data_IF_222828570191
#
_entry.id   IF_222828570191
#
_cell.length_a   1.000
_cell.length_b   1.000
_cell.length_c   1.000
_cell.angle_alpha   90.00
_cell.angle_beta   90.00
_cell.angle_gamma   90.00
#
_symmetry.space_group_name_H-M   'P 1'
#
loop_
_entity.id
_entity.type
_entity.pdbx_description
1 polymer ?
#
# COMPACT_ATOMS: atom_id res chain seq x y z
N UNK A 1 29.65 38.98 -23.81
CA UNK A 1 29.33 37.63 -24.56
C UNK A 1 27.94 37.38 -24.70
N UNK A 2 27.20 36.99 -25.78
CA UNK A 2 25.60 37.15 -26.08
C UNK A 2 24.44 36.22 -25.81
N UNK A 3 23.40 36.10 -24.84
CA UNK A 3 22.42 35.88 -25.50
C UNK A 3 22.26 35.17 -26.43
N UNK A 4 22.20 34.25 -26.23
CA UNK A 4 22.00 32.86 -27.17
C UNK A 4 20.28 32.55 -27.61
N UNK A 5 19.61 32.74 -28.54
CA UNK A 5 18.37 32.61 -29.32
C UNK A 5 17.71 33.50 -29.05
N UNK A 6 17.33 34.99 -29.76
CA UNK A 6 16.39 35.34 -29.44
C UNK A 6 15.54 35.78 -30.68
N UNK A 7 15.92 34.79 -31.64
CA UNK A 7 15.00 34.41 -32.55
C UNK A 7 14.35 33.30 -33.05
N UNK A 8 13.35 32.90 -33.22
CA UNK A 8 12.72 31.85 -33.26
C UNK A 8 13.11 31.05 -34.87
N UNK A 9 12.71 29.95 -35.05
CA UNK A 9 13.16 29.41 -36.19
C UNK A 9 12.05 30.13 -37.43
N UNK A 10 12.95 30.65 -38.33
CA UNK A 10 12.56 31.14 -39.68
C UNK A 10 10.97 30.72 -40.27
N UNK A 11 9.86 30.99 -40.24
CA UNK A 11 8.74 30.44 -41.24
C UNK A 11 8.75 29.70 -42.41
N UNK A 12 10.13 29.87 -43.05
CA UNK A 12 10.34 29.22 -44.26
C UNK A 12 10.89 27.75 -43.99
N UNK A 13 11.37 28.15 -42.66
CA UNK A 13 12.54 26.81 -42.56
C UNK A 13 11.48 25.76 -41.28
N UNK A 14 10.65 26.18 -41.46
CA UNK A 14 9.18 25.45 -40.21
C UNK A 14 8.52 24.19 -41.37
N UNK A 15 9.05 23.10 -41.01
CA UNK A 15 8.44 22.05 -41.66
C UNK A 15 6.69 21.98 -41.12
N UNK A 16 6.36 22.02 -42.24
CA UNK A 16 4.84 21.78 -42.31
C UNK A 16 3.96 20.68 -42.20
N UNK A 17 3.92 19.57 -40.83
CA UNK A 17 3.81 18.37 -41.02
C UNK A 17 1.74 18.55 -40.50
N UNK A 18 0.91 18.37 -41.41
CA UNK A 18 -0.27 18.21 -41.22
C UNK A 18 -0.66 17.69 -39.86
N UNK A 19 -1.00 17.58 -38.78
CA UNK A 19 -1.86 17.18 -37.71
C UNK A 19 -2.92 16.32 -38.29
N UNK A 20 -2.60 14.65 -38.04
CA UNK A 20 -3.56 14.05 -38.81
C UNK A 20 -4.83 13.79 -37.29
N UNK A 21 -5.75 14.65 -37.61
CA UNK A 21 -6.82 14.79 -36.49
C UNK A 21 -6.99 12.80 -36.59
N UNK A 22 -6.70 11.91 -35.49
CA UNK A 22 -6.84 10.79 -35.45
C UNK A 22 -8.83 10.97 -34.43
N UNK A 23 -9.42 10.67 -35.78
CA UNK A 23 -10.79 10.26 -35.33
C UNK A 23 -11.03 8.86 -34.54
N UNK A 24 -10.98 10.04 -32.86
CA UNK A 24 -10.98 8.66 -31.51
C UNK A 24 -12.39 8.25 -31.46
N UNK A 25 -12.46 6.93 -31.80
CA UNK A 25 -13.93 6.29 -31.55
C UNK A 25 -14.08 5.49 -30.12
N UNK A 26 -14.42 6.08 -29.53
CA UNK A 26 -14.26 5.80 -28.01
C UNK A 26 -14.63 4.32 -27.75
N UNK A 27 -16.00 3.94 -28.37
CA UNK A 27 -16.15 2.74 -28.31
C UNK A 27 -14.86 1.45 -28.53
N UNK A 28 -14.63 1.62 -29.77
CA UNK A 28 -13.81 0.76 -30.65
C UNK A 28 -12.47 0.94 -29.96
N UNK A 29 -11.78 1.75 -29.75
CA UNK A 29 -10.55 2.59 -29.32
C UNK A 29 -10.64 2.06 -27.82
N UNK A 30 -11.39 1.85 -26.89
CA UNK A 30 -10.96 1.70 -25.57
C UNK A 30 -11.50 0.26 -25.29
N UNK A 31 -12.31 -0.44 -25.99
CA UNK A 31 -12.27 -2.42 -25.91
C UNK A 31 -11.40 -2.87 -25.74
N UNK A 32 -10.40 -2.72 -26.16
CA UNK A 32 -9.25 -3.36 -25.79
C UNK A 32 -8.44 -2.82 -24.06
N UNK A 33 -8.74 -1.55 -23.80
CA UNK A 33 -8.82 -1.08 -22.26
C UNK A 33 -9.81 -2.15 -21.37
N UNK A 34 -11.35 -2.01 -21.96
CA UNK A 34 -11.93 -2.46 -20.92
C UNK A 34 -11.81 -4.20 -20.58
N UNK A 35 -11.59 -5.03 -21.70
CA UNK A 35 -10.96 -6.12 -21.74
C UNK A 35 -10.21 -6.93 -20.74
N UNK A 36 -9.09 -5.91 -20.87
CA UNK A 36 -7.78 -5.93 -19.95
C UNK A 36 -8.18 -5.21 -18.80
N UNK A 37 -9.02 -4.49 -18.41
CA UNK A 37 -9.10 -4.10 -16.88
C UNK A 37 -10.24 -5.11 -16.32
N UNK A 38 -10.57 -5.96 -16.98
CA UNK A 38 -11.74 -7.02 -16.73
C UNK A 38 -11.03 -8.71 -16.42
N UNK A 39 -9.73 -8.92 -16.93
CA UNK A 39 -9.09 -10.12 -17.11
C UNK A 39 -8.11 -9.36 -15.52
N UNK A 40 -7.97 -8.26 -15.46
CA UNK A 40 -6.99 -7.78 -14.36
C UNK A 40 -7.62 -8.03 -13.22
N UNK A 41 -9.07 -7.51 -13.48
CA UNK A 41 -9.98 -7.34 -12.12
C UNK A 41 -10.18 -8.64 -11.85
N UNK A 42 -10.23 -9.34 -12.46
CA UNK A 42 -10.84 -10.46 -11.92
C UNK A 42 -9.63 -12.07 -11.50
N UNK A 43 -8.11 -11.54 -11.63
CA UNK A 43 -7.23 -12.01 -11.23
C UNK A 43 -6.82 -11.13 -9.90
N UNK A 44 -7.23 -10.03 -9.74
CA UNK A 44 -6.64 -9.37 -8.53
C UNK A 44 -7.16 -9.96 -7.09
N UNK A 45 -7.95 -10.93 -7.39
CA UNK A 45 -8.91 -11.76 -6.10
C UNK A 45 -9.85 -10.01 -5.59
N UNK A 46 -10.35 -10.38 -4.56
CA UNK A 46 -11.37 -10.04 -3.62
C UNK A 46 -10.48 -8.29 -2.89
N UNK A 47 -11.44 -7.62 -3.17
CA UNK A 47 -10.47 -6.24 -2.27
C UNK A 47 -10.49 -7.05 -1.22
N UNK A 48 -9.13 -6.78 -0.30
CA UNK A 48 -8.83 -6.48 0.86
C UNK A 48 -8.14 -5.51 1.09
N UNK A 49 -9.07 -4.89 2.69
CA UNK A 49 -8.58 -4.03 3.40
C UNK A 49 -7.61 -4.31 3.85
N UNK A 50 -6.24 -3.67 3.19
CA UNK A 50 -4.87 -3.69 3.91
C UNK A 50 -4.99 -2.38 4.99
N UNK A 51 -5.27 -3.10 6.56
CA UNK A 51 -4.85 -2.48 7.52
C UNK A 51 -3.66 -1.24 7.17
N UNK A 52 -3.87 -0.13 7.38
CA UNK A 52 -2.65 1.25 7.25
C UNK A 52 -2.10 1.01 8.22
N UNK A 53 -1.14 0.27 8.71
CA UNK A 53 -0.21 0.10 9.94
C UNK A 53 0.63 1.85 9.98
N UNK A 54 -0.35 3.31 9.61
CA UNK A 54 0.46 3.96 9.61
C UNK A 54 -0.17 4.95 10.74
N UNK A 55 1.00 5.21 11.72
CA UNK A 55 1.28 6.23 12.67
C UNK A 55 1.39 7.86 12.29
N UNK A 56 0.79 8.65 11.67
CA UNK A 56 0.98 9.99 12.46
C UNK A 56 1.37 10.53 13.27
N UNK A 57 3.05 10.96 12.98
CA UNK A 57 3.56 11.47 14.29
C UNK A 57 3.84 12.87 13.71
N UNK A 58 3.81 14.17 13.75
CA UNK A 58 4.17 15.45 13.95
C UNK A 58 4.49 15.57 11.83
N UNK A 59 3.14 15.21 11.10
CA UNK A 59 3.34 15.20 9.99
C UNK A 59 4.43 14.81 8.93
N UNK A 60 5.07 13.90 9.10
CA UNK A 60 5.85 13.03 8.51
C UNK A 60 5.54 11.74 8.55
N UNK A 61 6.15 11.00 7.53
CA UNK A 61 6.08 9.62 6.79
C UNK A 61 7.39 8.85 7.70
N UNK A 62 6.60 8.78 8.31
CA UNK A 62 7.85 7.36 9.46
C UNK A 62 7.39 6.27 8.65
N UNK A 63 8.89 5.24 7.89
CA UNK A 63 8.91 3.74 8.15
C UNK A 63 9.70 2.90 8.84
N UNK A 64 9.09 2.51 9.93
CA UNK A 64 10.06 1.87 10.62
C UNK A 64 10.25 0.32 10.17
N UNK A 65 11.42 0.30 9.47
CA UNK A 65 11.87 -0.87 8.71
C UNK A 65 12.31 -1.69 9.67
N UNK A 66 11.99 -2.89 10.08
CA UNK A 66 11.94 -4.00 10.85
C UNK A 66 13.12 -4.72 10.10
N UNK A 67 13.87 -5.04 11.27
CA UNK A 67 15.16 -6.29 10.40
C UNK A 67 14.64 -7.63 10.40
N UNK A 68 15.26 -8.22 9.50
CA UNK A 68 14.46 -9.48 8.63
C UNK A 68 14.68 -10.60 9.97
N UNK A 69 15.53 -10.48 10.88
CA UNK A 69 16.31 -11.76 11.74
C UNK A 69 14.77 -11.21 13.03
N UNK A 70 14.58 -10.01 12.93
CA UNK A 70 13.50 -9.89 14.14
C UNK A 70 11.75 -10.83 14.18
N UNK A 71 11.61 -10.46 12.47
CA UNK A 71 10.38 -11.53 12.25
C UNK A 71 10.80 -13.08 12.24
N UNK A 72 12.26 -13.76 12.29
CA UNK A 72 12.39 -15.22 12.29
C UNK A 72 12.10 -15.67 13.76
N UNK A 73 12.65 -14.61 14.31
CA UNK A 73 12.67 -14.88 15.69
C UNK A 73 11.21 -14.63 16.62
N UNK A 74 10.01 -14.37 15.93
CA UNK A 74 8.97 -14.89 16.53
C UNK A 74 8.43 -15.79 16.62
N UNK A 75 8.11 -16.26 18.25
CA UNK A 75 7.80 -17.78 18.54
C UNK A 75 6.05 -17.40 19.30
N UNK A 76 5.51 -16.43 19.61
CA UNK A 76 4.31 -16.48 19.59
C UNK A 76 3.31 -15.69 19.04
N UNK A 77 2.60 -15.37 18.67
CA UNK A 77 1.23 -14.66 18.35
C UNK A 77 0.27 -14.55 19.40
N UNK A 78 -0.41 -13.17 19.31
CA UNK A 78 -1.25 -12.21 20.31
C UNK A 78 -2.78 -12.12 19.29
N UNK A 79 -3.54 -12.72 19.64
CA UNK A 79 -4.54 -13.08 19.30
C UNK A 79 -5.82 -12.46 20.04
N UNK A 80 -6.19 -11.34 19.52
CA UNK A 80 -7.75 -10.51 20.42
C UNK A 80 -8.70 -11.17 19.87
N UNK A 81 -10.17 -11.67 20.56
CA UNK A 81 -11.19 -12.21 20.82
C UNK A 81 -12.09 -10.50 20.77
N UNK A 82 -12.77 -9.74 19.81
CA UNK A 82 -13.34 -9.02 19.62
C UNK A 82 -14.86 -9.28 19.13
N UNK A 83 -15.74 -8.55 19.27
CA UNK A 83 -17.04 -9.18 18.97
C UNK A 83 -17.62 -8.97 17.52
N UNK A 84 -16.86 -8.66 16.60
CA UNK A 84 -16.76 -8.80 15.23
C UNK A 84 -15.37 -9.92 14.45
N UNK A 85 -14.82 -10.71 15.70
CA UNK A 85 -14.19 -11.95 15.38
C UNK A 85 -12.73 -11.62 16.30
N UNK A 86 -11.85 -12.99 15.56
CA UNK A 86 -10.48 -12.96 16.07
C UNK A 86 -9.65 -12.02 15.01
N UNK A 87 -8.92 -11.15 15.76
CA UNK A 87 -7.97 -10.39 15.15
C UNK A 87 -6.72 -10.72 15.68
N UNK A 88 -5.66 -10.57 14.77
CA UNK A 88 -4.08 -10.69 15.29
C UNK A 88 -3.67 -9.52 15.25
N UNK A 89 -2.87 -8.78 16.59
CA UNK A 89 -2.41 -7.72 16.98
C UNK A 89 -0.81 -8.04 16.65
N UNK A 90 -0.65 -8.52 16.81
CA UNK A 90 1.29 -8.92 16.58
C UNK A 90 1.61 -10.26 17.82
N UNK A 91 3.05 -10.37 17.34
CA UNK A 91 3.89 -11.39 17.59
C UNK A 91 4.48 -11.00 18.85
N UNK A 92 5.31 -12.02 19.37
CA UNK A 92 6.21 -11.73 20.70
C UNK A 92 7.78 -12.74 20.62
N UNK A 93 8.88 -12.32 20.85
CA UNK A 93 9.95 -13.71 20.70
C UNK A 93 10.06 -14.36 21.45
N UNK A 94 9.12 -14.01 23.29
CA UNK A 94 9.37 -15.24 24.12
C UNK A 94 8.17 -15.01 24.57
N UNK A 95 8.01 -16.09 25.56
CA UNK A 95 6.34 -16.49 26.31
C UNK A 95 6.42 -15.55 27.30
N UNK A 96 7.25 -15.07 28.41
CA UNK A 96 7.31 -13.84 28.81
C UNK A 96 6.96 -12.29 28.82
N UNK A 97 7.84 -12.53 27.60
CA UNK A 97 6.95 -10.82 26.97
C UNK A 97 5.24 -10.67 26.58
N UNK A 98 4.86 -12.09 25.93
CA UNK A 98 4.22 -12.45 25.76
C UNK A 98 2.62 -12.46 26.78
N UNK A 99 3.18 -13.24 27.84
CA UNK A 99 2.33 -13.15 28.95
C UNK A 99 2.36 -11.15 29.74
N UNK A 100 3.13 -10.41 29.95
CA UNK A 100 3.57 -9.64 30.07
C UNK A 100 2.39 -8.16 29.42
N UNK A 101 2.31 -8.35 27.98
CA UNK A 101 1.60 -7.95 27.52
C UNK A 101 0.09 -8.15 27.51
N UNK A 102 -0.07 -9.21 27.64
CA UNK A 102 -1.52 -10.21 27.73
C UNK A 102 -1.95 -9.48 28.76
N UNK A 103 -1.23 -9.60 30.37
CA UNK A 103 -1.39 -9.15 31.32
C UNK A 103 -1.89 -7.79 31.37
N UNK A 104 -0.94 -6.50 30.46
CA UNK A 104 -1.12 -4.98 30.77
C UNK A 104 -2.71 -4.91 29.87
N UNK A 105 -2.82 -5.57 28.50
CA UNK A 105 -3.84 -5.37 27.87
C UNK A 105 -5.14 -5.86 28.44
N UNK A 106 -4.90 -6.59 29.68
CA UNK A 106 -6.51 -7.41 30.50
C UNK A 106 -6.57 -6.19 31.23
N UNK A 107 -5.69 -6.08 31.98
CA UNK A 107 -5.57 -4.68 33.69
C UNK A 107 -6.34 -3.24 33.16
N UNK A 108 -5.59 -2.99 31.62
CA UNK A 108 -5.84 -1.73 31.14
C UNK A 108 -6.65 -1.29 30.46
N UNK A 109 -7.51 -2.56 29.00
CA UNK A 109 -8.34 -2.19 28.52
C UNK A 109 -9.51 -3.42 28.50
N UNK A 110 -9.42 -4.14 29.64
CA UNK A 110 -10.22 -4.96 29.74
C UNK A 110 -10.34 -6.19 28.46
N UNK A 111 -9.22 -6.38 28.31
CA UNK A 111 -9.43 -7.31 26.41
C UNK A 111 -8.89 -8.90 26.68
N UNK A 112 -9.49 -9.57 26.55
CA UNK A 112 -8.79 -10.85 26.50
C UNK A 112 -8.15 -11.19 24.77
N UNK A 113 -7.33 -11.56 25.90
CA UNK A 113 -5.65 -12.35 24.84
C UNK A 113 -5.57 -13.48 24.74
N UNK A 114 -5.68 -14.85 24.11
CA UNK A 114 -5.01 -15.96 23.16
C UNK A 114 -3.45 -16.01 22.93
N UNK A 115 -2.63 -16.30 23.39
CA UNK A 115 -1.42 -16.52 22.88
C UNK A 115 -1.21 -17.94 22.18
N UNK A 116 -0.54 -17.77 21.01
CA UNK A 116 -0.77 -19.16 20.39
C UNK A 116 0.71 -19.06 19.89
N UNK A 117 1.16 -20.21 19.80
CA UNK A 117 2.76 -20.62 19.17
C UNK A 117 2.62 -20.36 18.00
N UNK A 118 3.94 -19.97 16.91
CA UNK A 118 3.60 -20.01 15.61
C UNK A 118 3.91 -21.30 15.09
#
# INVERSE_FOLDING_TARGET
MSRAFREGVDKKKRIHAPIRRRNWSPVRDLQGLKSRTQVIGSEMGPLVEIPAMVRIENEHWVFERIEEGVLYNLTHKLILHDSEGQKVIGGTTDMRTAMKVAQCMAQKENRIIMIQPI
#
